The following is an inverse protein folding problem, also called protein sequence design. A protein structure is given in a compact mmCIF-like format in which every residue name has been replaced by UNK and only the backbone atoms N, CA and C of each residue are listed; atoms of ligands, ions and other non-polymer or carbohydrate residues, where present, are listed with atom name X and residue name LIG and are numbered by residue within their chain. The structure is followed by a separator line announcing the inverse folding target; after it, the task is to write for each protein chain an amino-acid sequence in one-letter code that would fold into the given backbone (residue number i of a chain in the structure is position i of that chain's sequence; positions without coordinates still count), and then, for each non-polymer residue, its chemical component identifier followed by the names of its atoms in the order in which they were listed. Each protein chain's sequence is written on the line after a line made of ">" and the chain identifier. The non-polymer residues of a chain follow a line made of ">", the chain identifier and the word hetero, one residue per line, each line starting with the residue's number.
data_IF_841514485686
#
_entry.id   IF_841514485686
#
_cell.length_a   1.000
_cell.length_b   1.000
_cell.length_c   1.000
_cell.angle_alpha   90.00
_cell.angle_beta   90.00
_cell.angle_gamma   90.00
#
_symmetry.space_group_name_H-M   'P 1'
#
loop_
_entity.id
_entity.type
_entity.pdbx_description
1 polymer ?
#
# COMPACT_ATOMS: atom_id res chain seq x y z
N UNK A 1 -18.46 -23.36 26.71
CA UNK A 1 -17.68 -21.88 27.11
C UNK A 1 -17.48 -21.67 25.52
N UNK A 2 -18.48 -20.31 25.72
CA UNK A 2 -18.38 -19.79 24.67
C UNK A 2 -16.98 -18.58 24.49
N UNK A 3 -16.10 -18.78 23.70
CA UNK A 3 -15.06 -17.71 23.34
C UNK A 3 -15.27 -17.63 21.45
N UNK A 4 -15.81 -16.03 21.55
CA UNK A 4 -15.67 -15.69 20.30
C UNK A 4 -14.69 -15.87 19.01
N UNK A 5 -15.54 -16.01 18.18
CA UNK A 5 -15.32 -15.67 16.92
C UNK A 5 -14.40 -14.80 16.56
N UNK A 6 -13.49 -14.52 16.19
CA UNK A 6 -12.56 -13.06 15.67
C UNK A 6 -12.19 -13.47 14.49
N UNK A 7 -13.36 -12.79 13.69
CA UNK A 7 -13.04 -13.04 12.25
C UNK A 7 -12.43 -11.67 11.87
N UNK A 8 -10.52 -12.47 11.65
CA UNK A 8 -9.74 -11.47 10.63
C UNK A 8 -10.21 -11.36 9.31
N UNK A 9 -11.36 -10.80 8.67
CA UNK A 9 -10.62 -10.09 7.82
C UNK A 9 -9.45 -9.50 8.15
N UNK A 10 -8.12 -9.79 7.13
CA UNK A 10 -7.31 -8.60 7.08
C UNK A 10 -8.12 -7.27 6.31
N UNK A 11 -8.92 -6.14 6.79
CA UNK A 11 -9.00 -5.16 6.95
C UNK A 11 -7.92 -4.33 7.09
N UNK A 12 -6.93 -3.65 6.46
CA UNK A 12 -6.39 -2.69 6.63
C UNK A 12 -7.18 -1.40 6.79
N UNK A 13 -8.18 -1.68 7.95
CA UNK A 13 -8.37 -0.48 8.91
C UNK A 13 -7.31 0.19 9.33
N UNK A 14 -6.27 0.78 8.71
CA UNK A 14 -5.89 1.96 9.56
C UNK A 14 -6.76 2.82 10.58
N UNK A 15 -6.81 2.30 11.54
CA UNK A 15 -7.74 2.73 12.56
C UNK A 15 -7.02 4.17 13.07
N UNK A 16 -7.14 5.18 12.22
CA UNK A 16 -7.24 6.38 12.48
C UNK A 16 -8.11 6.57 13.49
N UNK A 17 -8.04 6.58 14.90
CA UNK A 17 -9.34 7.18 15.37
C UNK A 17 -9.44 8.58 15.43
N UNK A 18 -10.14 9.01 14.21
CA UNK A 18 -11.32 10.28 14.20
C UNK A 18 -12.24 9.82 14.41
N UNK A 19 -13.45 9.99 14.57
CA UNK A 19 -14.33 9.86 15.35
C UNK A 19 -15.42 10.27 13.81
N UNK A 20 -15.59 8.87 13.01
CA UNK A 20 -16.07 9.15 11.41
C UNK A 20 -18.10 9.07 12.09
N UNK A 21 -18.16 10.21 12.60
CA UNK A 21 -19.57 10.11 12.45
C UNK A 21 -20.20 9.54 11.20
N UNK A 22 -21.24 8.71 11.35
CA UNK A 22 -21.97 8.36 9.80
C UNK A 22 -22.21 9.17 9.03
N UNK A 23 -21.81 9.58 7.62
CA UNK A 23 -21.79 10.88 6.88
C UNK A 23 -23.05 10.98 6.46
N UNK A 24 -23.83 11.82 6.80
CA UNK A 24 -25.60 11.81 5.66
C UNK A 24 -25.57 11.43 4.58
N UNK A 25 -25.96 10.50 4.08
CA UNK A 25 -26.84 10.02 2.74
C UNK A 25 -27.16 11.19 1.84
N UNK A 26 -26.57 11.87 0.89
CA UNK A 26 -26.77 13.01 -0.05
C UNK A 26 -26.36 13.84 0.49
N UNK A 27 -24.68 14.03 1.11
CA UNK A 27 -24.06 15.36 1.38
C UNK A 27 -23.92 16.19 -0.03
N UNK A 28 -23.52 17.36 -0.52
CA UNK A 28 -23.40 18.08 -1.51
C UNK A 28 -21.95 18.20 -0.78
N UNK A 29 -21.24 18.86 -1.85
CA UNK A 29 -19.80 19.21 -2.16
C UNK A 29 -19.79 20.93 -1.19
N UNK A 30 -21.52 21.35 -1.52
CA UNK A 30 -20.94 22.45 -0.60
C UNK A 30 -21.22 22.23 1.03
N UNK A 31 -21.90 21.12 1.20
CA UNK A 31 -22.04 20.70 2.73
C UNK A 31 -20.83 20.41 2.78
N UNK A 32 -20.25 19.61 2.65
CA UNK A 32 -18.83 18.90 2.89
C UNK A 32 -17.39 20.00 3.15
N UNK A 33 -17.97 21.04 1.80
CA UNK A 33 -16.57 21.72 2.18
C UNK A 33 -17.31 23.35 3.43
N UNK A 34 -18.17 23.79 3.38
CA UNK A 34 -19.11 24.33 4.78
C UNK A 34 -18.64 23.93 5.97
N UNK A 35 -18.86 22.70 6.06
CA UNK A 35 -18.62 21.83 7.63
C UNK A 35 -17.05 22.11 7.85
N UNK A 36 -16.21 21.90 6.92
CA UNK A 36 -14.64 23.06 7.15
C UNK A 36 -14.55 24.11 7.20
N UNK A 37 -15.21 25.12 7.18
CA UNK A 37 -14.95 26.23 7.01
C UNK A 37 -14.21 26.76 6.17
N UNK A 38 -14.47 26.22 5.12
CA UNK A 38 -13.21 26.73 3.20
C UNK A 38 -14.46 27.91 2.45
N UNK A 39 -13.48 28.55 2.00
CA UNK A 39 -14.26 29.27 0.97
C UNK A 39 -15.24 28.67 -0.12
N UNK A 40 -16.32 29.28 0.15
CA UNK A 40 -17.38 28.42 -0.74
C UNK A 40 -17.77 29.25 -2.20
N UNK A 41 -16.55 29.88 -3.14
CA UNK A 41 -16.62 30.54 -4.48
C UNK A 41 -17.49 29.72 -5.15
N UNK A 42 -18.81 29.57 -5.08
CA UNK A 42 -19.51 28.81 -6.61
C UNK A 42 -19.81 28.77 -7.57
N UNK A 43 -18.82 30.13 -8.00
CA UNK A 43 -18.91 30.00 -9.13
C UNK A 43 -17.33 29.37 -9.78
N UNK A 44 -16.69 28.78 -8.76
CA UNK A 44 -15.32 28.03 -9.26
C UNK A 44 -15.35 26.58 -9.26
N UNK A 45 -16.39 26.00 -8.62
CA UNK A 45 -16.27 24.37 -8.52
C UNK A 45 -17.85 23.93 -9.41
N UNK A 46 -17.29 22.98 -10.48
CA UNK A 46 -18.22 22.13 -11.00
C UNK A 46 -19.38 21.55 -11.02
N UNK A 47 -19.10 21.04 -9.00
CA UNK A 47 -20.58 19.96 -8.83
C UNK A 47 -20.52 20.81 -7.22
N UNK A 48 -20.81 22.38 -7.46
CA UNK A 48 -20.74 22.94 -5.95
C UNK A 48 -22.02 22.28 -5.31
N UNK A 49 -23.04 22.45 -6.44
CA UNK A 49 -24.51 22.10 -5.18
C UNK A 49 -25.11 20.26 -5.66
N UNK A 50 -24.01 19.97 -6.18
CA UNK A 50 -24.24 18.15 -6.64
C UNK A 50 -24.21 17.17 -5.52
N UNK A 51 -25.34 16.38 -4.85
CA UNK A 51 -24.29 15.35 -3.79
C UNK A 51 -23.09 14.50 -4.51
N UNK A 52 -22.57 14.40 -3.89
CA UNK A 52 -21.23 13.72 -3.66
C UNK A 52 -21.19 12.58 -3.08
N UNK A 53 -20.35 11.09 -3.28
CA UNK A 53 -20.03 9.48 -2.82
C UNK A 53 -18.85 9.29 -2.72
N UNK A 54 -18.07 8.68 -2.34
CA UNK A 54 -17.19 7.61 -2.15
C UNK A 54 -15.97 8.56 -2.15
N UNK A 55 -15.77 9.82 -1.33
CA UNK A 55 -14.69 10.94 -1.28
C UNK A 55 -13.91 10.70 -0.17
N UNK A 56 -12.71 11.59 -0.17
CA UNK A 56 -12.14 11.21 0.56
C UNK A 56 -11.40 12.49 0.44
N UNK A 57 -10.30 13.36 1.66
CA UNK A 57 -9.99 14.37 2.00
C UNK A 57 -8.66 14.21 2.22
N UNK A 58 -7.75 15.39 2.17
CA UNK A 58 -6.71 15.73 2.85
C UNK A 58 -6.59 17.37 3.12
N UNK A 59 -6.75 17.58 4.20
CA UNK A 59 -6.76 18.59 5.07
C UNK A 59 -5.30 18.91 6.31
N UNK A 60 -4.51 19.77 5.35
CA UNK A 60 -3.26 19.96 6.09
C UNK A 60 -3.30 21.54 5.84
N UNK A 61 -1.75 22.11 6.65
CA UNK A 61 -2.11 23.66 6.78
C UNK A 61 -1.66 24.64 5.95
N UNK A 62 -1.44 23.63 4.34
CA UNK A 62 -0.72 24.32 3.60
C UNK A 62 -1.99 24.47 2.27
N UNK A 63 -2.89 23.58 2.10
CA UNK A 63 -4.15 23.03 1.39
C UNK A 63 -5.02 22.20 1.79
N UNK A 64 -6.33 22.65 1.41
CA UNK A 64 -7.09 21.00 1.40
C UNK A 64 -7.69 20.92 -0.09
N UNK A 65 -7.44 19.44 -0.02
CA UNK A 65 -7.90 18.91 -1.08
C UNK A 65 -9.11 17.53 -0.83
N UNK A 66 -10.23 17.49 -2.33
CA UNK A 66 -11.01 16.54 -1.51
C UNK A 66 -11.06 16.18 -3.65
N UNK A 67 -11.29 14.33 -3.16
CA UNK A 67 -11.80 13.51 -4.65
C UNK A 67 -12.80 13.23 -4.11
N UNK A 68 -13.35 13.01 -5.08
CA UNK A 68 -14.94 12.75 -4.94
C UNK A 68 -15.40 12.04 -6.37
N UNK A 69 -17.14 11.22 -6.37
CA UNK A 69 -17.44 11.36 -7.66
C UNK A 69 -18.77 11.83 -6.89
N UNK A 70 -19.61 12.45 -8.24
CA UNK A 70 -21.23 12.70 -8.37
C UNK A 70 -22.06 11.62 -8.11
N UNK A 71 -23.01 12.10 -7.06
CA UNK A 71 -23.40 10.72 -6.70
C UNK A 71 -24.85 11.26 -7.68
N UNK A 72 -25.39 10.41 -8.69
CA UNK A 72 -26.23 10.33 -9.75
C UNK A 72 -27.42 9.58 -9.30
N UNK A 73 -27.58 8.98 -8.34
CA UNK A 73 -28.24 7.88 -7.42
C UNK A 73 -28.50 6.38 -8.36
N UNK A 74 -27.39 6.33 -9.61
CA UNK A 74 -27.63 4.75 -9.75
C UNK A 74 -26.82 3.62 -8.58
N UNK A 75 -25.28 4.32 -7.69
CA UNK A 75 -25.67 3.27 -7.30
C UNK A 75 -23.77 3.14 -7.50
N UNK A 76 -23.33 3.63 -8.80
CA UNK A 76 -22.60 3.00 -9.41
C UNK A 76 -21.10 4.30 -9.50
N UNK A 77 -19.67 4.00 -9.61
CA UNK A 77 -18.83 4.97 -9.86
C UNK A 77 -18.54 5.56 -10.95
N UNK A 78 -19.66 6.46 -11.62
CA UNK A 78 -19.65 6.92 -12.62
C UNK A 78 -18.60 7.63 -13.07
N UNK A 79 -17.69 7.67 -13.74
CA UNK A 79 -16.71 8.81 -14.10
C UNK A 79 -17.54 10.33 -14.79
N UNK A 80 -16.42 11.16 -14.33
CA UNK A 80 -15.39 11.24 -14.05
C UNK A 80 -15.38 11.00 -12.66
N UNK A 81 -13.81 10.86 -12.30
CA UNK A 81 -13.42 11.42 -10.78
C UNK A 81 -12.81 12.56 -11.10
N UNK A 82 -13.45 13.65 -9.95
CA UNK A 82 -13.33 14.85 -9.56
C UNK A 82 -11.90 15.10 -8.52
N UNK A 83 -11.46 16.04 -8.30
CA UNK A 83 -10.55 16.54 -7.22
C UNK A 83 -10.80 18.44 -7.71
N UNK A 84 -10.62 18.44 -6.39
CA UNK A 84 -10.71 19.77 -6.19
C UNK A 84 -9.34 20.11 -4.84
N UNK A 85 -8.83 21.12 -5.25
CA UNK A 85 -7.96 21.57 -4.24
C UNK A 85 -8.02 22.84 -3.44
N UNK A 86 -8.12 23.61 -2.72
CA UNK A 86 -7.82 25.01 -2.45
C UNK A 86 -6.19 24.85 -1.41
N UNK A 87 -5.19 25.69 -2.72
CA UNK A 87 -4.04 26.35 -1.95
C UNK A 87 -4.86 27.70 -0.54
N UNK A 88 -3.97 27.47 0.36
CA UNK A 88 -4.51 28.27 1.39
C UNK A 88 -3.86 29.52 1.70
N UNK A 89 -2.82 29.59 0.89
CA UNK A 89 -1.57 30.61 1.07
C UNK A 89 -1.82 31.40 -0.55
N UNK A 90 -2.37 30.68 -1.23
CA UNK A 90 -3.03 31.51 -2.68
C UNK A 90 -4.65 32.09 -2.37
N UNK A 91 -5.28 31.30 -1.58
CA UNK A 91 -6.31 31.84 -1.13
C UNK A 91 -7.23 31.31 -2.61
N UNK A 92 -7.16 30.34 -3.32
CA UNK A 92 -7.48 29.84 -4.94
C UNK A 92 -7.77 28.12 -4.97
N UNK A 93 -8.81 28.07 -5.53
CA UNK A 93 -8.93 26.91 -5.28
C UNK A 93 -8.55 26.28 -7.77
N UNK A 94 -8.00 25.48 -7.04
CA UNK A 94 -7.69 24.13 -8.83
C UNK A 94 -8.44 23.31 -8.78
N UNK A 95 -9.18 23.00 -9.84
CA UNK A 95 -9.90 21.85 -10.37
C UNK A 95 -9.53 20.96 -11.45
N UNK A 96 -9.73 19.78 -11.55
CA UNK A 96 -9.37 18.56 -12.25
C UNK A 96 -10.53 17.72 -11.96
N UNK A 97 -10.55 17.01 -13.69
CA UNK A 97 -11.25 15.66 -13.04
C UNK A 97 -10.37 14.34 -14.50
N UNK A 98 -10.81 13.30 -14.25
CA UNK A 98 -10.31 12.43 -14.94
C UNK A 98 -11.53 11.15 -15.58
N UNK A 99 -11.66 11.58 -16.47
CA UNK A 99 -12.51 10.75 -16.96
C UNK A 99 -12.22 9.33 -18.22
N UNK A 100 -10.69 9.54 -18.09
CA UNK A 100 -10.01 8.04 -17.96
C UNK A 100 -8.54 7.46 -17.13
N UNK A 101 -8.97 6.51 -16.25
CA UNK A 101 -7.93 6.39 -15.33
C UNK A 101 -7.48 4.90 -15.43
N UNK A 102 -6.74 4.67 -15.92
CA UNK A 102 -6.05 3.56 -16.82
C UNK A 102 -4.94 2.73 -16.13
N UNK A 103 -4.33 1.84 -15.74
CA UNK A 103 -2.90 1.54 -15.20
C UNK A 103 -2.71 1.12 -16.67
N UNK A 104 -1.58 1.18 -16.48
CA UNK A 104 -0.90 0.11 -17.94
C UNK A 104 -0.32 -1.38 -17.10
N UNK A 105 -1.15 -1.80 -16.56
CA UNK A 105 -0.94 -2.83 -16.02
C UNK A 105 -1.67 -4.28 -17.07
N UNK A 106 -0.75 -5.33 -17.21
CA UNK A 106 -1.65 -6.66 -17.82
C UNK A 106 -3.00 -7.33 -17.67
N UNK A 107 -3.70 -6.87 -16.83
CA UNK A 107 -4.77 -7.35 -16.04
C UNK A 107 -6.08 -6.71 -17.17
N UNK A 108 -6.81 -7.56 -17.26
CA UNK A 108 -7.73 -7.44 -18.21
C UNK A 108 -8.53 -6.05 -18.21
N UNK A 109 -8.87 -5.42 -16.98
CA UNK A 109 -9.96 -4.62 -16.90
C UNK A 109 -9.12 -3.46 -16.24
N UNK A 110 -8.08 -2.99 -16.23
CA UNK A 110 -6.92 -2.00 -16.13
C UNK A 110 -7.55 -0.70 -15.62
N UNK A 111 -9.10 -0.60 -15.33
CA UNK A 111 -9.32 0.86 -14.73
C UNK A 111 -9.19 0.85 -13.47
N UNK A 112 -8.92 2.23 -12.85
CA UNK A 112 -8.57 2.64 -11.43
C UNK A 112 -9.93 3.52 -10.93
N UNK A 113 -11.08 3.32 -11.87
CA UNK A 113 -12.11 3.42 -10.77
C UNK A 113 -12.77 2.83 -9.81
N UNK A 114 -13.25 3.22 -9.00
CA UNK A 114 -13.03 2.49 -7.68
C UNK A 114 -13.60 3.60 -6.67
N UNK A 115 -13.70 3.10 -4.96
CA UNK A 115 -14.52 3.56 -4.05
C UNK A 115 -12.74 4.80 -3.52
N UNK A 116 -12.58 5.99 -3.37
CA UNK A 116 -11.26 6.71 -3.17
C UNK A 116 -11.68 6.41 -1.54
N UNK A 117 -9.83 5.56 -1.01
CA UNK A 117 -9.78 5.63 0.19
C UNK A 117 -9.02 6.45 1.02
N UNK A 118 -8.05 7.03 0.25
CA UNK A 118 -7.27 8.33 0.83
C UNK A 118 -7.02 9.14 -0.27
N UNK A 119 -6.50 10.63 0.14
CA UNK A 119 -5.60 11.21 -0.75
C UNK A 119 -4.54 11.43 0.64
N UNK A 120 -3.58 11.62 -0.59
CA UNK A 120 -2.41 12.34 0.42
C UNK A 120 -1.35 13.18 -0.35
N UNK A 121 -0.32 13.76 0.43
CA UNK A 121 0.67 14.25 -0.81
C UNK A 121 2.08 13.95 0.32
N UNK A 122 2.89 14.24 -0.81
CA UNK A 122 4.06 13.97 -0.66
C UNK A 122 4.87 15.05 -0.94
N UNK A 123 5.86 15.98 -0.85
CA UNK A 123 6.28 17.25 -1.37
C UNK A 123 5.02 17.38 -2.01
N UNK A 124 5.28 18.13 -3.37
CA UNK A 124 4.20 19.14 -4.46
C UNK A 124 3.32 18.01 -5.03
N UNK A 125 3.37 16.91 -4.77
CA UNK A 125 2.62 15.68 -5.57
C UNK A 125 1.59 15.31 -4.67
N UNK A 126 0.50 14.55 -5.42
CA UNK A 126 -0.54 14.39 -4.71
C UNK A 126 -0.88 13.05 -5.16
N UNK A 127 -1.18 12.04 -4.61
CA UNK A 127 -1.70 10.60 -4.34
C UNK A 127 -2.84 10.12 -4.15
N UNK A 128 -3.49 9.47 -5.12
CA UNK A 128 -5.36 8.93 -4.55
C UNK A 128 -5.20 7.42 -4.84
N UNK A 129 -5.42 6.89 -3.22
CA UNK A 129 -5.32 5.94 -3.63
C UNK A 129 -7.04 5.22 -3.69
N UNK A 130 -7.51 4.67 -4.50
CA UNK A 130 -8.82 4.52 -5.00
C UNK A 130 -8.78 2.53 -4.77
N UNK A 131 -9.89 1.97 -4.70
CA UNK A 131 -10.54 0.61 -4.62
C UNK A 131 -11.34 -0.06 -5.35
N UNK A 132 -11.09 -1.29 -6.44
CA UNK A 132 -11.22 -1.41 -7.26
C UNK A 132 -12.31 -2.52 -6.92
N UNK A 133 -12.12 -3.32 -5.98
CA UNK A 133 -12.42 -4.08 -5.35
C UNK A 133 -11.90 -4.71 -3.85
N UNK A 134 -12.71 -5.26 -3.19
CA UNK A 134 -12.19 -5.75 -1.44
C UNK A 134 -10.57 -5.84 -1.36
N UNK A 135 -10.27 -6.72 -2.40
CA UNK A 135 -8.69 -7.09 -2.35
C UNK A 135 -7.74 -6.44 -3.43
N UNK A 136 -8.23 -5.18 -4.48
CA UNK A 136 -7.66 -4.63 -4.92
C UNK A 136 -7.67 -3.42 -5.01
N UNK A 137 -6.20 -2.36 -5.18
CA UNK A 137 -6.75 -0.66 -5.27
C UNK A 137 -5.56 -0.41 -6.48
N UNK A 138 -6.14 0.89 -6.82
CA UNK A 138 -4.88 1.53 -7.52
C UNK A 138 -4.47 3.09 -6.94
N UNK A 139 -3.48 3.09 -7.30
CA UNK A 139 -2.46 4.28 -6.76
C UNK A 139 -2.53 5.28 -7.71
N UNK A 140 -3.26 6.33 -7.78
CA UNK A 140 -3.13 7.85 -9.19
C UNK A 140 -2.18 8.58 -8.67
N UNK A 141 -0.84 9.11 -9.47
CA UNK A 141 0.06 9.75 -9.38
C UNK A 141 -0.62 10.98 -9.54
N UNK A 142 -0.59 12.42 -9.58
CA UNK A 142 -1.16 13.59 -9.83
C UNK A 142 0.46 14.99 -9.56
N UNK A 143 0.46 15.51 -10.54
CA UNK A 143 1.36 16.40 -10.53
C UNK A 143 0.90 17.43 -9.73
N UNK A 144 1.84 18.62 -9.11
CA UNK A 144 1.52 19.91 -8.71
C UNK A 144 0.48 20.41 -9.08
N UNK A 145 0.26 20.13 -10.87
CA UNK A 145 -0.98 20.88 -11.27
C UNK A 145 -2.33 20.22 -11.50
N UNK A 146 -2.43 19.00 -10.79
CA UNK A 146 -3.38 18.27 -10.78
C UNK A 146 -3.75 17.34 -11.93
N UNK A 147 -2.17 17.31 -13.09
CA UNK A 147 -2.53 16.26 -13.91
C UNK A 147 -1.80 14.70 -13.71
N UNK A 148 -2.73 13.69 -14.02
CA UNK A 148 -2.26 12.32 -14.29
C UNK A 148 -1.21 12.43 -14.81
N UNK A 149 -0.20 11.54 -14.19
CA UNK A 149 0.97 11.49 -14.06
C UNK A 149 1.29 9.92 -14.51
N UNK A 150 0.38 9.30 -13.64
CA UNK A 150 0.44 7.32 -13.40
C UNK A 150 -0.29 6.85 -12.83
N UNK A 151 -1.25 5.89 -13.41
CA UNK A 151 -1.68 4.81 -12.84
C UNK A 151 -1.28 3.42 -12.29
N UNK A 152 -0.93 3.13 -11.05
CA UNK A 152 -0.44 2.32 -10.48
C UNK A 152 -1.30 1.25 -9.70
N UNK A 153 -1.37 -0.15 -10.16
CA UNK A 153 -2.43 -1.39 -9.51
C UNK A 153 -1.33 -1.72 -8.02
N UNK A 154 -1.54 -0.86 -7.03
CA UNK A 154 -1.84 -1.59 -6.18
C UNK A 154 -1.69 -0.11 -5.16
N UNK A 155 -1.18 0.26 -3.91
CA UNK A 155 -0.92 1.53 -2.99
C UNK A 155 0.31 2.04 -2.49
N UNK A 156 0.35 2.90 -2.39
CA UNK A 156 1.37 3.82 -2.15
C UNK A 156 1.92 3.63 -0.92
N UNK A 157 3.86 2.73 -0.46
CA UNK A 157 3.82 2.82 1.06
C UNK A 157 5.10 3.91 1.39
N UNK A 158 5.06 4.58 0.22
CA UNK A 158 6.82 6.02 0.49
C UNK A 158 7.36 6.43 -0.89
N UNK A 159 8.15 7.08 -0.52
CA UNK A 159 8.98 7.82 -1.61
C UNK A 159 10.18 8.25 -1.32
N UNK A 160 11.60 8.14 -2.55
CA UNK A 160 12.74 8.20 -2.01
C UNK A 160 12.63 9.17 -3.36
N UNK A 161 13.23 10.86 -3.02
CA UNK A 161 13.22 11.81 -3.60
C UNK A 161 12.13 12.02 -4.45
N UNK A 162 11.88 12.98 -5.53
CA UNK A 162 10.58 13.86 -6.24
C UNK A 162 10.22 12.11 -6.62
N UNK A 163 11.28 11.89 -7.67
CA UNK A 163 10.71 10.75 -8.51
C UNK A 163 10.70 9.09 -8.43
N UNK A 164 10.82 8.36 -7.43
CA UNK A 164 11.31 7.28 -6.90
C UNK A 164 9.90 7.23 -6.31
N UNK A 165 9.00 5.96 -6.23
CA UNK A 165 7.64 5.85 -5.59
C UNK A 165 8.10 4.31 -5.05
N UNK A 166 7.44 4.20 -3.78
CA UNK A 166 7.67 2.78 -3.17
C UNK A 166 6.30 2.49 -2.96
N UNK A 167 5.91 1.25 -3.69
CA UNK A 167 4.24 1.05 -3.98
C UNK A 167 4.02 -0.65 -3.67
N UNK A 168 2.94 -1.02 -2.95
CA UNK A 168 2.79 -2.43 -2.32
C UNK A 168 1.57 -2.83 -3.86
N UNK A 169 2.29 -3.82 -4.54
CA UNK A 169 1.09 -4.08 -5.69
C UNK A 169 0.30 -4.84 -5.64
N UNK A 170 -1.32 -4.67 -5.50
CA UNK A 170 -2.42 -5.20 -5.88
C UNK A 170 -2.35 -6.78 -6.17
N UNK A 171 -3.00 -7.54 -5.49
CA UNK A 171 -3.03 -9.16 -5.75
C UNK A 171 -4.04 -9.45 -6.24
N UNK A 172 -4.31 -10.68 -7.37
CA UNK A 172 -5.41 -11.38 -7.98
C UNK A 172 -6.10 -11.69 -6.46
N UNK A 173 -7.41 -11.06 -6.48
CA UNK A 173 -8.13 -11.43 -5.71
C UNK A 173 -8.41 -12.85 -4.81
N UNK A 174 -8.96 -13.55 -6.46
CA UNK A 174 -9.22 -15.28 -6.43
C UNK A 174 -7.58 -16.07 -6.84
N UNK A 175 -7.02 -15.14 -6.11
CA UNK A 175 -5.49 -16.40 -6.17
C UNK A 175 -5.59 -17.73 -4.73
N UNK A 176 -5.29 -18.70 -5.02
CA UNK A 176 -5.02 -19.77 -3.95
C UNK A 176 -4.08 -19.01 -3.00
N UNK A 177 -2.91 -17.93 -3.15
CA UNK A 177 -1.76 -17.56 -2.06
C UNK A 177 -2.28 -15.93 -2.40
N UNK A 178 -1.57 -15.16 -1.34
CA UNK A 178 -1.43 -13.93 -1.47
C UNK A 178 -0.07 -13.12 -0.93
N UNK A 179 0.67 -13.25 -1.90
CA UNK A 179 2.56 -13.06 -1.38
C UNK A 179 2.61 -11.54 -1.73
N UNK A 180 2.77 -10.66 -0.69
CA UNK A 180 3.22 -9.28 -0.73
C UNK A 180 4.12 -9.09 -2.16
N UNK A 181 4.01 -8.32 -2.78
CA UNK A 181 5.05 -7.31 -3.87
C UNK A 181 5.28 -6.01 -3.21
N UNK A 182 6.64 -5.65 -3.45
CA UNK A 182 7.16 -4.44 -3.20
C UNK A 182 7.73 -4.15 -4.29
N UNK A 183 7.00 -2.59 -4.89
CA UNK A 183 8.03 -2.20 -6.24
C UNK A 183 8.09 -1.00 -6.05
N UNK A 184 9.40 -0.63 -6.81
CA UNK A 184 9.74 1.34 -6.86
C UNK A 184 9.14 1.10 -8.31
N UNK A 185 8.42 2.33 -8.74
CA UNK A 185 8.39 2.90 -9.69
C UNK A 185 9.04 4.28 -10.22
N UNK A 186 10.01 4.74 -10.81
CA UNK A 186 10.60 5.91 -11.69
C UNK A 186 9.33 6.94 -12.56
N UNK A 187 9.14 7.87 -11.87
CA UNK A 187 8.31 8.79 -12.64
C UNK A 187 8.67 9.18 -13.48
N UNK A 188 10.40 9.30 -14.34
CA UNK A 188 10.73 9.82 -15.05
C UNK A 188 11.17 8.69 -16.27
N UNK A 189 11.31 7.63 -15.76
CA UNK A 189 11.62 6.64 -17.05
C UNK A 189 10.15 6.03 -17.22
N UNK A 190 9.04 6.05 -16.09
CA UNK A 190 8.10 5.53 -15.85
C UNK A 190 7.61 3.90 -16.09
N UNK A 191 8.62 3.39 -15.69
CA UNK A 191 9.03 2.05 -15.48
C UNK A 191 9.44 1.82 -13.86
N UNK A 192 8.49 0.94 -13.54
CA UNK A 192 8.18 -0.42 -12.68
C UNK A 192 9.26 -1.21 -12.34
N UNK A 193 9.86 -1.77 -10.58
CA UNK A 193 10.85 -2.60 -10.77
C UNK A 193 10.34 -3.46 -9.66
N UNK A 194 9.99 -4.58 -9.64
CA UNK A 194 9.43 -5.57 -8.10
C UNK A 194 10.91 -5.53 -8.13
N UNK A 195 11.16 -5.59 -6.10
CA UNK A 195 11.95 -5.56 -5.91
C UNK A 195 12.58 -6.65 -4.47
N UNK A 196 10.76 -6.75 -4.32
CA UNK A 196 10.32 -8.23 -2.99
C UNK A 196 9.36 -8.78 -3.39
N UNK A 197 9.42 -10.10 -3.79
CA UNK A 197 10.28 -10.85 -2.93
C UNK A 197 11.75 -10.91 -3.60
N UNK A 198 12.41 -11.26 -3.30
CA UNK A 198 13.66 -10.87 -3.32
C UNK A 198 14.61 -12.09 -4.15
N UNK A 199 14.84 -12.51 -5.31
CA UNK A 199 15.48 -13.15 -6.28
C UNK A 199 16.81 -13.36 -6.35
N UNK A 200 17.54 -14.73 -5.99
CA UNK A 200 17.31 -15.63 -5.79
C UNK A 200 16.67 -15.68 -4.31
N UNK A 201 15.76 -16.77 -3.90
CA UNK A 201 15.19 -16.76 -2.40
C UNK A 201 15.99 -16.48 -1.84
N UNK A 202 15.86 -15.94 -0.17
CA UNK A 202 17.00 -15.73 0.51
C UNK A 202 16.67 -16.75 2.14
N UNK A 203 17.54 -16.89 2.55
CA UNK A 203 17.74 -18.30 3.61
C UNK A 203 16.72 -18.39 4.57
N UNK A 204 16.43 -17.34 4.74
CA UNK A 204 15.15 -17.69 5.71
C UNK A 204 13.66 -18.10 4.54
N UNK A 205 13.50 -17.86 3.60
CA UNK A 205 12.37 -17.70 2.52
C UNK A 205 12.88 -19.47 2.53
N UNK A 206 14.01 -19.93 1.80
CA UNK A 206 14.01 -21.09 1.44
C UNK A 206 13.84 -22.02 3.07
N UNK A 207 14.15 -21.52 4.01
CA UNK A 207 14.27 -22.37 5.29
C UNK A 207 12.33 -22.61 5.50
N UNK A 208 11.61 -21.70 5.46
CA UNK A 208 9.95 -21.71 5.22
C UNK A 208 9.59 -22.30 3.97
N UNK A 209 10.10 -22.73 3.08
CA UNK A 209 9.67 -23.32 1.33
C UNK A 209 9.95 -24.92 2.10
N UNK A 210 11.34 -25.46 2.86
CA UNK A 210 11.90 -26.90 3.09
C UNK A 210 10.99 -27.52 4.12
N UNK A 211 10.31 -26.45 5.77
CA UNK A 211 9.68 -26.59 5.82
C UNK A 211 7.97 -27.06 6.01
N UNK A 212 7.63 -26.58 4.93
CA UNK A 212 6.29 -26.64 4.01
C UNK A 212 6.27 -27.94 3.27
N UNK A 213 7.84 -28.10 2.61
CA UNK A 213 7.79 -29.23 1.69
C UNK A 213 7.54 -30.50 2.51
N UNK A 214 8.01 -31.03 3.81
CA UNK A 214 7.88 -31.66 4.36
C UNK A 214 6.60 -31.88 5.06
N UNK A 215 6.08 -30.31 5.55
CA UNK A 215 4.40 -30.83 5.87
C UNK A 215 3.83 -31.48 5.18
N UNK A 216 3.53 -31.02 3.78
CA UNK A 216 3.06 -31.45 2.65
C UNK A 216 3.22 -33.29 2.33
N UNK A 217 4.44 -33.26 2.48
CA UNK A 217 5.12 -34.84 2.19
C UNK A 217 4.24 -35.88 2.93
N UNK A 218 4.24 -35.66 4.69
CA UNK A 218 3.57 -36.37 5.51
C UNK A 218 2.20 -35.76 5.39
N UNK A 219 1.39 -35.00 4.92
CA UNK A 219 -0.06 -34.22 4.84
C UNK A 219 -0.97 -34.60 4.05
N UNK A 220 -0.75 -35.75 3.26
CA UNK A 220 -0.85 -35.88 1.47
C UNK A 220 -2.27 -35.87 1.14
N UNK A 221 -2.83 -35.47 2.12
CA UNK A 221 -4.70 -35.64 1.92
C UNK A 221 -4.94 -33.95 2.95
N UNK A 222 -4.41 -33.37 3.26
CA UNK A 222 -4.72 -31.71 3.91
C UNK A 222 -4.79 -31.15 2.66
N UNK A 223 -3.71 -30.82 1.76
CA UNK A 223 -4.07 -29.77 0.34
C UNK A 223 -5.76 -30.02 0.50
N UNK A 224 -6.30 -31.02 -0.24
CA UNK A 224 -7.54 -31.05 -0.90
C UNK A 224 -8.74 -31.03 0.36
N UNK A 225 -8.51 -30.81 1.86
CA UNK A 225 -9.27 -30.83 2.40
C UNK A 225 -9.24 -29.32 2.66
N UNK A 226 -8.28 -28.64 2.78
CA UNK A 226 -8.18 -26.98 2.81
C UNK A 226 -8.26 -26.57 2.04
N UNK A 227 -8.46 -26.98 0.92
CA UNK A 227 -8.38 -25.87 -0.51
C UNK A 227 -6.86 -24.95 -0.53
N UNK A 228 -6.03 -26.13 -0.52
CA UNK A 228 -4.31 -25.24 -0.34
C UNK A 228 -3.72 -25.97 -1.58
N UNK A 229 -2.87 -24.95 -2.40
CA UNK A 229 -1.95 -25.37 -3.39
C UNK A 229 -1.31 -26.36 -3.57
N UNK A 230 -0.87 -26.47 -2.20
CA UNK A 230 0.01 -27.47 -1.80
C UNK A 230 1.81 -27.39 -2.72
N UNK A 231 1.99 -25.86 -2.76
CA UNK A 231 3.16 -25.86 -3.44
C UNK A 231 4.14 -24.99 -2.56
N UNK A 232 4.87 -25.53 -2.18
CA UNK A 232 6.12 -24.61 -0.71
C UNK A 232 6.45 -23.60 -0.93
N UNK A 233 6.83 -23.38 -2.49
CA UNK A 233 7.21 -22.43 -2.81
C UNK A 233 6.20 -21.00 -2.88
N UNK A 234 4.70 -21.13 -3.00
CA UNK A 234 3.79 -20.58 -3.38
C UNK A 234 2.99 -20.44 -1.78
N UNK A 235 3.42 -19.91 -1.37
CA UNK A 235 2.92 -19.73 0.35
C UNK A 235 2.17 -17.98 0.92
N UNK A 236 1.37 -17.65 1.55
CA UNK A 236 1.08 -16.32 1.99
C UNK A 236 1.94 -15.54 2.81
N UNK A 237 2.19 -14.27 2.32
CA UNK A 237 2.88 -13.20 3.19
C UNK A 237 2.72 -12.03 2.89
N UNK A 238 2.78 -11.34 4.08
CA UNK A 238 1.90 -9.69 4.48
C UNK A 238 3.24 -8.99 5.04
N UNK A 239 3.00 -7.78 4.25
CA UNK A 239 3.89 -6.75 4.60
C UNK A 239 3.07 -6.03 6.70
N UNK A 240 4.22 -5.87 7.16
CA UNK A 240 3.68 -6.05 8.65
C UNK A 240 3.82 -3.98 8.82
N UNK A 241 2.83 -3.47 9.01
CA UNK A 241 2.91 -2.08 9.59
C UNK A 241 3.67 -0.96 8.21
N UNK A 242 4.27 -0.20 8.35
CA UNK A 242 4.85 0.70 7.72
C UNK A 242 5.83 0.51 7.00
N UNK A 243 6.42 1.12 6.16
CA UNK A 243 8.15 1.33 5.43
C UNK A 243 8.83 2.42 5.69
N UNK A 244 9.46 2.27 5.92
CA UNK A 244 10.77 3.53 6.38
C UNK A 244 11.67 3.52 5.25
N UNK A 245 11.71 5.15 4.67
CA UNK A 245 12.89 5.24 4.06
C UNK A 245 13.53 6.44 3.81
N UNK A 246 14.67 6.34 3.70
CA UNK A 246 15.61 7.29 3.83
C UNK A 246 16.36 7.66 2.63
N UNK A 247 16.11 8.69 1.61
CA UNK A 247 16.52 9.54 0.42
C UNK A 247 18.12 9.47 0.62
N UNK A 248 18.46 9.98 1.80
CA UNK A 248 19.97 10.51 2.08
C UNK A 248 20.97 9.32 1.58
N UNK A 249 20.88 8.00 2.40
CA UNK A 249 21.09 6.92 2.20
C UNK A 249 20.67 5.74 1.08
N UNK A 250 19.31 6.58 -0.24
CA UNK A 250 19.09 5.67 -0.76
C UNK A 250 18.48 3.93 -0.23
N UNK A 251 18.20 4.54 1.06
CA UNK A 251 17.48 3.11 1.91
C UNK A 251 16.01 2.81 2.35
N UNK A 252 15.86 1.66 2.49
CA UNK A 252 14.09 1.24 2.48
C UNK A 252 14.42 0.15 3.51
N UNK A 253 14.00 0.36 4.76
CA UNK A 253 13.23 -0.85 5.58
C UNK A 253 11.72 -1.16 5.85
N UNK A 254 11.57 -2.74 6.20
CA UNK A 254 10.11 -3.20 6.10
C UNK A 254 10.13 -4.58 6.91
N UNK A 255 9.06 -4.98 7.56
CA UNK A 255 8.91 -6.04 7.36
C UNK A 255 7.53 -6.91 6.92
N UNK A 256 8.40 -8.05 6.73
CA UNK A 256 7.51 -9.36 6.19
C UNK A 256 6.97 -10.31 7.01
N UNK A 257 5.72 -10.61 7.55
CA UNK A 257 4.93 -12.06 7.88
C UNK A 257 4.82 -13.05 7.36
N UNK A 258 5.86 -14.18 7.12
CA UNK A 258 5.67 -15.43 7.01
C UNK A 258 4.70 -16.27 7.80
N UNK A 259 3.83 -15.86 8.90
CA UNK A 259 2.98 -16.15 9.64
C UNK A 259 1.91 -17.16 9.01
N UNK A 260 1.62 -18.06 9.24
CA UNK A 260 0.79 -18.62 8.35
C UNK A 260 -0.78 -18.57 8.69
N UNK A 261 -1.10 -17.62 7.58
CA UNK A 261 -2.71 -17.53 7.29
C UNK A 261 -3.60 -18.71 6.94
N UNK A 262 -3.99 -19.27 7.74
CA UNK A 262 -5.05 -20.07 7.57
C UNK A 262 -6.58 -19.78 8.46
N UNK A 263 -7.36 -19.73 7.09
CA UNK A 263 -8.92 -19.12 7.71
C UNK A 263 -9.45 -20.23 8.13
N UNK A 264 -9.32 -21.54 8.02
CA UNK A 264 -9.99 -22.71 8.65
C UNK A 264 -9.27 -23.62 9.35
N UNK A 265 -10.12 -23.64 10.56
CA UNK A 265 -9.57 -24.76 11.66
C UNK A 265 -9.75 -26.05 11.36
N UNK A 266 -8.54 -27.15 11.36
CA UNK A 266 -7.86 -27.97 11.26
C UNK A 266 -7.18 -28.38 12.25
N UNK A 267 -7.51 -29.25 12.66
CA UNK A 267 -6.82 -30.30 14.02
C UNK A 267 -5.31 -30.63 13.28
N UNK A 268 -5.16 -30.69 12.33
CA UNK A 268 -3.21 -29.93 11.82
C UNK A 268 -3.48 -29.31 10.98
N UNK A 269 -2.42 -28.40 11.44
CA UNK A 269 -2.22 -26.98 11.27
C UNK A 269 -0.68 -26.87 10.45
N UNK A 270 -0.68 -26.29 9.32
CA UNK A 270 0.85 -26.09 8.65
C UNK A 270 1.67 -25.21 10.86
N UNK A 271 3.14 -25.14 9.75
CA UNK A 271 3.98 -24.62 10.66
C UNK A 271 3.88 -23.33 10.45
N UNK A 272 3.97 -22.62 11.33
CA UNK A 272 3.63 -21.07 11.61
C UNK A 272 4.51 -20.26 10.93
N UNK A 273 5.88 -20.53 10.75
CA UNK A 273 6.50 -19.76 10.37
C UNK A 273 6.87 -18.41 10.92
N UNK A 274 7.99 -17.56 10.62
CA UNK A 274 8.40 -16.36 10.91
C UNK A 274 7.55 -15.44 10.52
N UNK A 275 7.47 -14.39 12.34
CA UNK A 275 6.39 -13.60 12.34
C UNK A 275 6.81 -12.11 11.55
N UNK A 276 7.98 -11.53 12.36
CA UNK A 276 8.49 -10.12 11.82
C UNK A 276 10.22 -10.55 10.89
N UNK A 277 9.59 -10.77 9.91
CA UNK A 277 11.38 -10.59 9.25
C UNK A 277 11.49 -9.49 8.53
N UNK A 278 12.73 -8.73 8.89
CA UNK A 278 13.09 -7.60 8.45
C UNK A 278 13.84 -7.34 6.89
N UNK A 279 13.72 -7.11 6.38
CA UNK A 279 14.00 -6.45 4.93
C UNK A 279 15.04 -5.03 5.25
N UNK A 280 15.91 -5.03 5.10
CA UNK A 280 17.03 -3.51 4.84
C UNK A 280 17.59 -3.70 3.49
N UNK A 281 17.26 -2.33 2.98
CA UNK A 281 18.18 -2.11 1.35
C UNK A 281 18.20 -0.52 1.26
N UNK A 282 19.65 -0.96 0.58
CA UNK A 282 20.66 0.72 0.19
C UNK A 282 20.47 0.36 -1.40
N UNK A 283 20.88 1.62 -1.88
CA UNK A 283 21.25 1.61 -3.00
C UNK A 283 20.23 1.63 -4.03
N UNK A 284 18.69 2.15 -3.82
CA UNK A 284 17.18 1.19 -4.60
C UNK A 284 17.67 1.96 -5.53
N UNK A 285 17.85 3.74 -5.26
CA UNK A 285 18.09 4.13 -6.66
C UNK A 285 19.24 3.59 -7.96
N UNK A 286 19.57 2.83 -7.93
CA UNK A 286 20.40 1.93 -8.62
C UNK A 286 20.36 0.35 -8.84
N UNK A 287 19.07 -0.26 -9.60
CA UNK A 287 18.81 -1.34 -9.50
C UNK A 287 20.01 -2.46 -10.05
N UNK A 288 21.04 -2.07 -10.71
CA UNK A 288 22.45 -2.47 -10.17
C UNK A 288 23.43 -2.99 -9.16
N UNK A 289 23.39 -1.82 -8.65
CA UNK A 289 23.89 -2.09 -7.43
C UNK A 289 22.94 -2.04 -5.67
N UNK A 290 21.52 -2.22 -6.16
CA UNK A 290 20.86 -2.56 -5.33
C UNK A 290 21.21 -3.83 -4.08
N UNK A 291 21.61 -3.14 -2.89
CA UNK A 291 22.10 -4.75 -2.27
C UNK A 291 20.63 -4.58 -1.16
N UNK A 292 20.33 -5.87 -0.32
CA UNK A 292 19.87 -6.21 0.43
C UNK A 292 20.69 -6.64 1.99
N UNK A 293 19.66 -6.92 2.88
CA UNK A 293 20.03 -7.83 4.08
C UNK A 293 18.41 -8.15 4.71
N UNK A 294 18.31 -9.31 4.92
CA UNK A 294 17.49 -10.41 5.79
C UNK A 294 17.85 -10.18 7.05
N UNK A 295 16.92 -10.67 7.92
CA UNK A 295 16.89 -11.08 9.45
C UNK A 295 15.70 -10.77 10.02
N UNK A 296 15.69 -12.23 11.02
CA UNK A 296 14.77 -11.62 11.99
C UNK A 296 14.91 -10.68 12.71
N UNK A 297 13.27 -9.78 13.14
CA UNK A 297 13.72 -8.27 13.88
C UNK A 297 14.25 -8.54 15.17
N UNK A 298 13.77 -9.47 15.98
CA UNK A 298 14.47 -9.51 17.51
C UNK A 298 15.98 -10.09 16.99
N UNK A 299 16.91 -10.61 16.06
CA UNK A 299 17.93 -10.52 15.90
C UNK A 299 18.69 -9.28 15.76
N UNK A 300 17.27 -8.23 14.73
CA UNK A 300 18.12 -6.88 14.74
C UNK A 300 18.01 -6.19 15.62
N UNK A 301 17.28 -6.21 16.48
CA UNK A 301 17.05 -5.54 17.68
C UNK A 301 18.44 -5.86 18.84
N UNK A 302 18.62 -7.02 18.90
CA UNK A 302 19.82 -7.78 19.82
C UNK A 302 21.48 -7.00 19.05
N UNK A 303 21.35 -7.07 17.66
CA UNK A 303 22.94 -6.52 17.11
C UNK A 303 22.66 -5.24 17.11
N UNK A 304 21.67 -4.32 17.29
CA UNK A 304 21.49 -2.78 16.69
C UNK A 304 21.40 -2.04 17.53
N UNK A 305 20.86 -2.57 18.78
CA UNK A 305 19.83 -2.27 19.85
C UNK A 305 18.54 -1.38 19.66
N UNK A 306 18.27 -1.32 18.18
CA UNK A 306 16.73 -0.90 17.75
C UNK A 306 15.67 -1.93 16.98
N UNK A 307 14.65 -1.75 16.92
CA UNK A 307 13.33 -2.51 16.59
C UNK A 307 12.83 -1.53 14.91
N UNK A 308 13.02 -0.37 15.49
CA UNK A 308 12.46 1.11 14.98
C UNK A 308 12.83 0.80 13.08
N UNK A 309 11.87 0.83 12.16
CA UNK A 309 12.39 1.10 10.92
C UNK A 309 12.84 1.93 10.60
N UNK A 310 12.61 3.41 11.17
CA UNK A 310 13.50 4.39 10.70
C UNK A 310 14.47 4.57 11.39
N UNK A 311 15.32 4.18 12.54
CA UNK A 311 16.15 4.53 12.64
C UNK A 311 17.44 3.20 11.84
N UNK A 312 16.77 2.18 11.53
CA UNK A 312 17.25 1.02 10.39
C UNK A 312 17.51 1.47 9.07
N UNK A 313 17.24 2.74 8.72
CA UNK A 313 17.66 3.19 7.30
C UNK A 313 18.79 4.50 7.52
N UNK A 314 18.93 4.57 9.13
CA UNK A 314 20.10 5.73 9.25
C UNK A 314 21.68 5.04 8.89
N UNK A 315 22.67 6.40 8.55
CA UNK A 315 23.81 6.10 7.58
C UNK A 315 24.50 4.92 8.64
N UNK A 316 24.48 5.26 10.46
CA UNK A 316 25.33 4.77 11.27
C UNK A 316 25.10 3.08 10.86
N UNK A 317 24.08 3.02 11.59
CA UNK A 317 23.41 1.54 11.46
C UNK A 317 23.06 0.61 10.39
N UNK A 318 23.07 1.40 9.03
CA UNK A 318 23.02 1.12 8.10
C UNK A 318 24.61 0.45 7.31
N UNK A 319 25.88 1.14 7.85
CA UNK A 319 27.07 0.97 8.13
C UNK A 319 27.34 -0.57 8.37
N UNK A 320 27.03 -0.63 10.02
CA UNK A 320 26.67 -1.80 10.69
C UNK A 320 26.19 -3.20 10.34
N UNK A 321 24.71 -2.88 9.41
CA UNK A 321 23.90 -3.97 8.40
C UNK A 321 24.82 -4.28 7.27
N UNK A 322 25.84 -3.74 6.64
CA UNK A 322 26.11 -4.28 5.65
C UNK A 322 27.60 -4.11 5.49
N UNK A 323 28.39 -4.32 6.58
CA UNK A 323 29.71 -4.54 7.36
C UNK A 323 30.19 -5.76 6.90
N UNK A 324 28.88 -6.34 7.73
CA UNK A 324 28.88 -8.09 8.27
C UNK A 324 29.50 -8.89 6.89
N UNK A 325 29.50 -8.39 5.72
CA UNK A 325 29.25 -9.21 4.65
C UNK A 325 30.90 -9.11 3.65
N UNK A 326 31.57 -7.95 3.52
CA UNK A 326 32.56 -7.63 4.03
C UNK A 326 33.73 -8.51 4.70
N UNK A 327 33.68 -9.11 5.61
CA UNK A 327 34.61 -9.97 6.13
C UNK A 327 34.53 -11.46 5.90
N UNK A 328 33.41 -11.65 4.96
CA UNK A 328 33.20 -13.04 4.33
C UNK A 328 33.93 -13.31 2.75
#
# INVERSE_FOLDING_TARGET
>A
MFRRAILSFLLFAAISIDGRVARPTNETLRQALAAKHLPTDAGKLANFDKSITSWAELDDANQYVISYYVDDGTNELNPPLFLDRYDRKQAEWKSASFPDAHTNSAQPDGNCYGSILRVAALGSRLFLDTHINPSAGCLLVLSPDLKLEASLYGWLLGQLGTDLLVYHRSQIHFAPVHPAEIALYDLRTRRDVTFFPTKPDSAIRRARTAQLAEFYKVNKGWCNKNDDPCDPENFDYALQGEVATNEAEGAIAFLISYEQIQLVQGDVQKPSGPKDVLYVYRWVDDEAKMEYREMLLEDAKARFGTSKLPDLVQAEILQKIFAEAAAK
#
